data_IF_932732398472
#
_entry.id   IF_932732398472
#
_cell.length_a   1.000
_cell.length_b   1.000
_cell.length_c   1.000
_cell.angle_alpha   90.00
_cell.angle_beta   90.00
_cell.angle_gamma   90.00
#
_symmetry.space_group_name_H-M   'P 1'
#
loop_
_entity.id
_entity.type
_entity.pdbx_description
1 polymer ?
#
# COMPACT_ATOMS: atom_id res chain seq x y z
N UNK A 1 3.84 -34.90 -3.64
CA UNK A 1 2.58 -33.86 -3.93
C UNK A 1 3.03 -32.95 -4.14
N UNK A 2 4.39 -32.36 -3.00
CA UNK A 2 4.12 -30.70 -2.84
C UNK A 2 4.54 -29.72 -4.51
N UNK A 3 5.19 -30.53 -4.94
CA UNK A 3 5.51 -29.78 -6.32
C UNK A 3 4.74 -29.74 -7.36
N UNK A 4 3.64 -30.24 -6.93
CA UNK A 4 2.22 -30.24 -8.01
C UNK A 4 1.20 -29.14 -7.48
N UNK A 5 0.89 -29.01 -6.44
CA UNK A 5 0.81 -27.82 -5.52
C UNK A 5 1.48 -26.31 -6.04
N UNK A 6 2.88 -26.63 -5.18
CA UNK A 6 3.74 -25.44 -5.73
C UNK A 6 3.08 -25.04 -7.51
N UNK A 7 3.28 -25.47 -8.28
CA UNK A 7 3.48 -25.43 -10.08
C UNK A 7 2.24 -25.02 -10.15
N UNK A 8 0.84 -25.04 -9.13
CA UNK A 8 -0.37 -25.12 -9.55
C UNK A 8 -0.69 -23.54 -8.98
N UNK A 9 -0.23 -23.33 -8.06
CA UNK A 9 -0.46 -21.78 -7.19
C UNK A 9 0.06 -20.82 -8.16
N UNK A 10 2.03 -21.20 -8.42
CA UNK A 10 1.97 -19.95 -9.32
C UNK A 10 2.02 -19.83 -10.69
N UNK A 11 0.84 -20.93 -10.81
CA UNK A 11 0.53 -20.95 -12.58
C UNK A 11 -1.07 -19.98 -12.17
N UNK A 12 -1.34 -19.78 -11.23
CA UNK A 12 -2.53 -18.56 -10.87
C UNK A 12 -1.76 -17.16 -10.65
N UNK A 13 -0.67 -16.81 -10.20
CA UNK A 13 0.08 -15.54 -10.16
C UNK A 13 0.69 -15.26 -11.48
N UNK A 14 1.17 -16.37 -12.28
CA UNK A 14 1.93 -15.53 -13.45
C UNK A 14 0.36 -15.52 -14.15
N UNK A 15 -0.98 -16.11 -14.54
CA UNK A 15 -2.08 -15.65 -15.27
C UNK A 15 -3.19 -14.89 -14.02
N UNK A 16 -2.60 -14.34 -12.95
CA UNK A 16 -3.12 -13.09 -12.51
C UNK A 16 -4.33 -13.32 -12.10
N UNK A 17 -4.61 -14.38 -11.68
CA UNK A 17 -6.13 -14.86 -11.03
C UNK A 17 -5.66 -14.79 -9.36
N UNK A 18 -4.84 -14.36 -8.94
CA UNK A 18 -4.64 -14.52 -7.50
C UNK A 18 -5.47 -13.35 -7.17
N UNK A 19 -6.65 -12.78 -6.16
CA UNK A 19 -7.05 -12.06 -5.84
C UNK A 19 -6.30 -11.32 -4.47
N UNK A 20 -5.57 -10.11 -4.61
CA UNK A 20 -5.18 -9.33 -3.69
C UNK A 20 -5.48 -8.25 -3.38
N UNK A 21 -5.83 -7.76 -1.74
CA UNK A 21 -6.31 -6.73 -1.86
C UNK A 21 -5.35 -6.31 -0.33
N UNK A 22 -5.17 -5.13 -0.59
CA UNK A 22 -4.10 -4.22 0.19
C UNK A 22 -4.30 -3.05 0.96
N UNK A 23 -4.85 -2.73 2.30
CA UNK A 23 -4.83 -1.73 2.50
C UNK A 23 -3.56 -0.78 2.97
N UNK A 24 -3.52 0.48 2.95
CA UNK A 24 -2.75 1.45 3.23
C UNK A 24 -3.09 2.95 3.81
N UNK A 25 -1.99 3.06 4.97
CA UNK A 25 -2.20 4.38 4.92
C UNK A 25 -0.85 5.41 4.35
N UNK A 26 -1.93 6.42 3.96
CA UNK A 26 -0.86 7.12 2.72
C UNK A 26 -0.72 8.89 3.13
N UNK A 27 0.24 9.44 2.88
CA UNK A 27 0.26 10.81 3.13
C UNK A 27 -0.41 11.82 2.23
N UNK A 28 -1.41 13.02 2.73
CA UNK A 28 -2.09 13.47 1.75
C UNK A 28 -3.34 13.27 1.61
N UNK A 29 -4.15 14.28 0.93
CA UNK A 29 -5.81 14.05 0.63
C UNK A 29 -5.70 14.05 -0.61
N UNK A 30 -5.84 12.08 -0.85
CA UNK A 30 -6.23 11.72 -2.09
C UNK A 30 -7.85 11.92 -2.75
N UNK A 31 -7.41 12.74 -4.09
CA UNK A 31 -8.47 13.84 -4.25
C UNK A 31 -9.83 12.77 -4.42
N UNK A 32 -9.36 12.14 -5.65
CA UNK A 32 -10.31 10.76 -6.50
C UNK A 32 -10.54 9.79 -5.32
N UNK A 33 -11.98 9.66 -5.17
CA UNK A 33 -12.08 8.45 -4.52
C UNK A 33 -11.90 6.92 -4.97
N UNK A 34 -11.56 6.88 -6.26
CA UNK A 34 -11.18 5.59 -6.72
C UNK A 34 -10.16 6.24 -8.24
N UNK A 35 -9.12 5.38 -8.36
CA UNK A 35 -8.20 5.52 -9.63
C UNK A 35 -7.24 4.05 -10.22
N UNK A 36 -6.97 4.02 -11.39
CA UNK A 36 -5.90 3.12 -11.73
C UNK A 36 -4.78 3.37 -11.37
N UNK A 37 -3.58 2.92 -11.50
CA UNK A 37 -2.19 3.61 -11.74
C UNK A 37 -1.42 2.27 -12.38
N UNK A 38 -1.57 2.95 -13.87
CA UNK A 38 -0.96 2.03 -14.65
C UNK A 38 0.37 2.68 -15.06
N UNK A 39 1.71 2.02 -14.31
CA UNK A 39 2.84 3.39 -14.63
C UNK A 39 3.92 2.19 -14.52
N UNK A 40 5.21 1.58 -15.71
CA UNK A 40 5.93 0.41 -15.39
C UNK A 40 6.78 0.40 -14.33
N UNK A 41 7.16 -0.58 -13.57
CA UNK A 41 8.30 -0.50 -12.63
C UNK A 41 9.41 -1.03 -12.89
N UNK A 42 10.49 -0.73 -12.92
CA UNK A 42 11.90 -1.13 -12.57
C UNK A 42 12.99 -0.76 -11.54
N UNK A 43 13.91 -1.40 -11.60
CA UNK A 43 15.12 -1.06 -10.36
C UNK A 43 15.81 0.02 -11.06
N UNK A 44 15.66 1.14 -9.26
CA UNK A 44 15.87 2.38 -9.23
C UNK A 44 18.02 1.97 -10.05
N UNK A 45 18.47 2.40 -11.03
CA UNK A 45 20.12 2.21 -11.13
C UNK A 45 20.94 3.06 -10.19
N UNK A 46 20.29 4.38 -9.34
CA UNK A 46 21.03 4.74 -8.91
C UNK A 46 20.71 4.28 -7.31
N UNK A 47 19.52 3.35 -7.07
CA UNK A 47 19.80 3.21 -5.57
C UNK A 47 18.88 1.70 -5.90
N UNK A 48 19.79 0.64 -5.68
CA UNK A 48 19.10 -0.78 -6.24
C UNK A 48 18.08 -1.80 -5.22
N UNK A 49 18.61 -1.02 -4.01
CA UNK A 49 16.96 -0.81 -3.41
C UNK A 49 16.06 -0.86 -3.20
N UNK A 50 15.84 0.20 -3.67
CA UNK A 50 14.68 0.78 -4.37
C UNK A 50 14.30 0.45 -5.47
N UNK A 51 12.84 0.32 -5.61
CA UNK A 51 12.12 0.49 -7.60
C UNK A 51 11.95 1.89 -7.49
N UNK A 52 11.97 2.23 -8.57
CA UNK A 52 10.72 3.09 -9.59
C UNK A 52 10.37 3.38 -10.66
N UNK A 53 9.46 3.99 -10.53
CA UNK A 53 8.47 4.24 -12.40
C UNK A 53 9.23 4.63 -13.46
N UNK A 54 9.04 3.98 -14.59
CA UNK A 54 9.57 4.32 -15.71
C UNK A 54 8.86 4.77 -16.70
N UNK A 55 8.81 5.64 -17.72
CA UNK A 55 8.07 6.08 -18.92
C UNK A 55 7.93 4.91 -19.70
N UNK A 56 8.26 4.35 -19.60
CA UNK A 56 8.70 2.83 -21.19
C UNK A 56 8.99 1.60 -20.28
N UNK A 57 8.40 1.07 -20.94
CA UNK A 57 8.45 -0.79 -20.51
C UNK A 57 10.69 -0.98 -20.60
N UNK A 58 11.18 -0.60 -21.63
CA UNK A 58 12.53 -0.82 -21.57
C UNK A 58 12.98 -0.89 -20.18
N UNK A 59 12.86 0.54 -19.28
CA UNK A 59 12.94 0.59 -18.09
C UNK A 59 12.93 -0.06 -16.79
N UNK A 60 11.30 -0.83 -17.33
CA UNK A 60 10.42 -0.74 -16.45
C UNK A 60 9.25 -1.99 -16.71
N UNK A 61 8.97 -3.12 -15.95
CA UNK A 61 8.08 -3.80 -16.27
C UNK A 61 6.39 -3.01 -15.93
N UNK A 62 5.34 -3.95 -16.62
CA UNK A 62 4.31 -3.61 -16.77
C UNK A 62 3.65 -3.65 -15.28
N UNK A 63 3.01 -2.65 -14.60
CA UNK A 63 3.04 -2.77 -13.21
C UNK A 63 1.26 -1.74 -13.07
N UNK A 64 0.41 -2.56 -12.65
CA UNK A 64 -1.29 -1.73 -12.72
C UNK A 64 -1.71 -1.82 -11.42
N UNK A 65 -1.76 -0.99 -10.52
CA UNK A 65 -3.01 -1.18 -9.53
C UNK A 65 -3.93 -0.31 -9.29
N UNK A 66 -5.05 -0.81 -8.68
CA UNK A 66 -6.28 -0.13 -8.62
C UNK A 66 -6.53 0.19 -7.51
N UNK A 67 -6.82 1.40 -7.02
CA UNK A 67 -7.04 1.98 -5.78
C UNK A 67 -8.18 2.49 -5.23
N UNK A 68 -8.63 2.16 -3.83
CA UNK A 68 -10.01 2.91 -3.59
C UNK A 68 -9.88 3.93 -2.18
N UNK A 69 -10.02 4.50 -2.21
CA UNK A 69 -10.31 5.73 -0.84
C UNK A 69 -11.29 4.86 0.25
N UNK A 70 -10.94 4.70 1.06
CA UNK A 70 -11.78 4.34 2.47
C UNK A 70 -12.04 5.39 3.34
N UNK A 71 -10.81 5.97 3.44
CA UNK A 71 -11.48 7.24 4.67
C UNK A 71 -10.34 8.36 4.83
N UNK A 72 -10.63 9.63 4.56
CA UNK A 72 -9.83 10.70 4.59
C UNK A 72 -9.67 11.71 5.94
N UNK A 73 -8.60 11.85 6.08
CA UNK A 73 -8.21 12.65 7.70
C UNK A 73 -7.37 14.53 7.17
N UNK A 74 -7.39 14.43 5.74
CA UNK A 74 -6.87 15.47 5.44
C UNK A 74 -5.34 15.48 5.54
N UNK A 75 -4.40 14.93 5.89
CA UNK A 75 -2.98 14.71 6.17
C UNK A 75 -2.73 13.70 5.56
N UNK A 76 -3.63 13.09 6.00
CA UNK A 76 -3.59 11.39 5.67
C UNK A 76 -4.91 10.83 4.96
N UNK A 77 -4.87 10.04 4.33
CA UNK A 77 -5.61 9.20 3.53
C UNK A 77 -5.41 7.53 3.62
N UNK A 78 -7.00 6.70 4.41
CA UNK A 78 -6.70 5.19 3.94
C UNK A 78 -7.04 4.93 2.90
N UNK A 79 -6.26 3.95 2.12
CA UNK A 79 -6.41 3.79 0.63
C UNK A 79 -6.69 1.90 0.67
N UNK A 80 -7.46 1.26 0.03
CA UNK A 80 -7.57 -0.10 -0.72
C UNK A 80 -6.82 -0.24 -1.58
N UNK A 81 -5.99 -1.31 -1.73
CA UNK A 81 -4.98 -1.32 -3.07
C UNK A 81 -5.64 -2.79 -3.84
N UNK A 82 -6.35 -2.89 -5.19
CA UNK A 82 -5.92 -4.38 -5.58
C UNK A 82 -5.28 -4.63 -7.05
N UNK A 83 -4.41 -5.36 -6.70
CA UNK A 83 -3.10 -5.27 -7.99
C UNK A 83 -3.65 -6.46 -8.89
N UNK A 84 -3.53 -5.60 -10.06
CA UNK A 84 -3.36 -5.95 -11.50
C UNK A 84 -2.42 -7.79 -11.66
N UNK A 85 -1.13 -6.78 -11.42
CA UNK A 85 -0.12 -6.83 -11.27
C UNK A 85 0.94 -7.17 -10.06
N UNK A 86 1.95 -7.82 -9.81
CA UNK A 86 2.82 -8.03 -8.53
C UNK A 86 4.32 -7.83 -8.70
N UNK A 87 4.74 -6.72 -8.84
CA UNK A 87 5.92 -5.80 -9.19
C UNK A 87 5.96 -5.84 -7.65
N UNK A 88 7.78 -5.86 -7.34
CA UNK A 88 8.84 -5.95 -6.10
C UNK A 88 8.23 -4.08 -5.72
N UNK A 89 7.50 -3.78 -4.38
CA UNK A 89 7.41 -2.81 -3.70
C UNK A 89 6.42 -1.87 -4.93
N UNK A 90 5.32 -2.60 -5.47
CA UNK A 90 4.64 -1.84 -6.31
C UNK A 90 3.59 -0.74 -5.57
N UNK A 91 3.01 -1.10 -4.73
CA UNK A 91 2.30 -0.16 -3.44
C UNK A 91 2.36 0.95 -3.75
N UNK A 92 4.12 0.65 -2.95
CA UNK A 92 4.89 1.66 -2.52
C UNK A 92 5.38 2.93 -3.34
N UNK A 93 5.61 2.28 -4.55
CA UNK A 93 6.26 3.00 -5.48
C UNK A 93 4.69 3.86 -6.90
N UNK A 94 4.30 2.80 -6.09
CA UNK A 94 2.93 3.49 -8.00
C UNK A 94 2.15 4.81 -6.70
N UNK A 95 1.84 5.05 -4.97
CA UNK A 95 1.02 5.69 -4.48
C UNK A 95 2.09 6.29 -4.03
N UNK A 96 3.18 6.57 -4.07
CA UNK A 96 4.68 7.22 -3.95
C UNK A 96 4.91 8.36 -5.24
N UNK A 97 4.44 7.71 -6.71
CA UNK A 97 4.17 8.28 -7.65
C UNK A 97 3.28 9.32 -8.22
N UNK A 98 1.87 9.07 -7.53
CA UNK A 98 0.89 9.70 -7.75
C UNK A 98 0.68 10.92 -6.70
N UNK A 99 2.41 10.60 -5.81
CA UNK A 99 2.34 12.15 -4.52
C UNK A 99 2.03 11.67 -3.59
N UNK A 100 1.81 10.37 -3.56
CA UNK A 100 0.32 9.79 -2.07
C UNK A 100 1.84 8.67 -1.27
N UNK A 101 3.12 9.09 -1.08
CA UNK A 101 3.66 8.15 -0.27
C UNK A 101 3.10 7.26 1.08
N UNK A 102 3.55 6.08 1.28
CA UNK A 102 2.82 5.63 2.29
C UNK A 102 3.23 6.16 3.77
N UNK A 103 2.52 6.27 4.54
CA UNK A 103 2.57 6.60 6.42
C UNK A 103 4.06 5.76 6.10
N UNK A 104 4.97 6.40 7.36
CA UNK A 104 6.34 5.56 7.97
C UNK A 104 7.16 5.02 6.62
N UNK A 105 7.08 4.79 5.74
CA UNK A 105 7.86 4.11 5.11
C UNK A 105 9.35 4.96 4.78
N UNK A 106 10.22 4.40 5.40
CA UNK A 106 11.32 4.86 5.67
C UNK A 106 12.29 4.81 3.88
N UNK A 107 11.95 3.90 3.82
CA UNK A 107 12.46 3.39 1.99
C UNK A 107 12.39 4.50 1.00
N UNK A 108 11.26 4.89 1.26
CA UNK A 108 10.45 5.53 0.17
C UNK A 108 10.03 7.46 0.40
N UNK A 109 10.66 7.34 1.50
CA UNK A 109 10.44 8.89 2.33
C UNK A 109 9.27 8.95 3.17
N UNK A 110 8.48 8.15 3.64
CA UNK A 110 7.36 8.76 4.35
C UNK A 110 8.00 8.67 5.97
N UNK A 111 8.68 8.22 5.83
CA UNK A 111 8.76 8.60 7.73
C UNK A 111 9.27 9.90 8.01
N UNK A 112 8.62 10.96 7.64
CA UNK A 112 8.64 12.29 7.90
C UNK A 112 7.44 12.99 7.23
N UNK A 113 7.17 14.27 7.89
CA UNK A 113 6.25 15.26 7.93
C UNK A 113 6.03 15.09 6.45
N UNK A 114 5.46 15.07 5.53
CA UNK A 114 5.12 15.35 4.14
C UNK A 114 3.62 16.27 4.12
N UNK A 115 2.48 16.37 5.01
CA UNK A 115 1.37 17.13 4.75
C UNK A 115 1.59 17.61 6.33
N UNK A 116 1.05 18.97 6.47
CA UNK A 116 0.76 19.49 7.20
C UNK A 116 1.17 20.55 7.94
N UNK A 117 1.89 20.62 9.01
CA UNK A 117 3.11 22.04 9.63
C UNK A 117 3.80 20.95 10.82
N UNK A 118 5.19 21.83 10.54
CA UNK A 118 5.92 21.18 11.81
C UNK A 118 6.12 21.77 13.07
N UNK A 119 4.88 22.34 13.29
CA UNK A 119 5.01 23.00 14.64
C UNK A 119 5.12 21.62 16.10
N UNK A 120 4.97 22.00 16.73
CA UNK A 120 5.52 21.14 17.90
C UNK A 120 4.41 20.18 18.38
N UNK A 121 3.39 20.50 18.35
CA UNK A 121 1.80 19.65 18.82
C UNK A 121 1.91 18.40 17.80
N UNK A 122 1.68 19.02 16.43
CA UNK A 122 1.45 18.21 15.46
C UNK A 122 2.64 17.38 15.01
N UNK A 123 3.89 18.09 15.16
CA UNK A 123 5.17 17.29 14.89
C UNK A 123 5.10 15.86 16.21
N UNK A 124 4.90 16.63 17.29
CA UNK A 124 4.29 14.99 18.60
C UNK A 124 3.91 14.22 18.27
N UNK A 125 2.52 14.41 17.26
CA UNK A 125 1.80 13.34 17.45
C UNK A 125 2.05 12.53 16.10
N UNK A 126 2.66 13.27 15.25
CA UNK A 126 3.10 11.84 13.85
C UNK A 126 4.31 11.53 14.66
N UNK A 127 5.37 11.86 15.35
CA UNK A 127 6.33 11.02 15.51
C UNK A 127 5.73 10.10 16.67
N UNK A 128 4.37 10.42 17.66
CA UNK A 128 4.07 9.06 18.51
C UNK A 128 3.14 8.30 17.63
N UNK A 129 2.37 8.40 16.56
CA UNK A 129 2.17 7.52 15.15
C UNK A 129 3.09 7.17 14.63
N UNK A 130 4.40 7.48 14.22
CA UNK A 130 5.68 6.46 14.34
C UNK A 130 5.98 5.21 14.61
N UNK A 131 5.85 6.01 16.32
CA UNK A 131 6.48 4.90 17.24
C UNK A 131 5.57 3.63 17.45
N UNK A 132 3.96 4.17 17.31
CA UNK A 132 3.28 2.67 17.33
C UNK A 132 3.25 2.18 15.73
N UNK A 133 3.69 2.60 14.87
CA UNK A 133 3.81 1.52 13.09
C UNK A 133 5.35 2.01 12.71
N UNK A 134 6.05 1.56 13.22
CA UNK A 134 7.70 1.76 12.90
C UNK A 134 7.56 0.71 11.64
N UNK A 135 7.19 0.66 10.70
CA UNK A 135 7.06 0.35 9.72
C UNK A 135 5.96 0.83 8.69
N UNK A 136 6.33 0.84 7.23
CA UNK A 136 5.38 0.73 6.06
C UNK A 136 4.01 0.54 6.53
N UNK A 137 3.09 1.72 6.40
CA UNK A 137 1.25 1.64 7.16
C UNK A 137 0.97 0.73 5.58
N UNK A 138 1.74 -0.58 5.32
CA UNK A 138 0.76 -1.46 4.83
C UNK A 138 0.87 -2.89 4.92
N UNK A 139 -0.82 -3.49 4.83
CA UNK A 139 -1.25 -4.78 5.29
C UNK A 139 -1.70 -5.20 4.01
N UNK A 140 -1.63 -6.12 4.11
CA UNK A 140 -2.26 -7.40 2.87
C UNK A 140 -3.31 -7.91 3.79
N UNK A 141 -4.79 -7.32 3.19
CA UNK A 141 -5.98 -7.61 3.94
C UNK A 141 -6.65 -9.02 3.14
N UNK A 142 -6.86 -9.31 2.35
CA UNK A 142 -7.07 -10.14 1.57
C UNK A 142 -6.40 -10.70 0.63
N UNK A 143 -6.64 -12.31 0.66
CA UNK A 143 -5.78 -13.32 -0.86
C UNK A 143 -6.60 -14.29 -0.95
N UNK A 144 -7.33 -14.29 -2.65
CA UNK A 144 -8.31 -15.44 -2.90
C UNK A 144 -7.56 -15.82 -4.22
N UNK A 145 -7.56 -17.26 -3.87
CA UNK A 145 -6.89 -18.56 -4.85
C UNK A 145 -7.91 -19.54 -4.67
N UNK A 146 -7.55 -20.53 -6.36
CA UNK A 146 -8.15 -21.58 -6.15
C UNK A 146 -7.03 -22.25 -5.77
N UNK A 147 -7.43 -23.05 -4.62
CA UNK A 147 -7.20 -24.39 -4.15
C UNK A 147 -6.24 -25.74 -4.78
N UNK A 148 -5.16 -26.00 -4.63
CA UNK A 148 -4.78 -26.73 -5.79
C UNK A 148 -5.10 -27.97 -5.62
N UNK A 149 -5.91 -29.00 -4.70
CA UNK A 149 -6.39 -30.21 -4.63
C UNK A 149 -8.01 -30.22 -4.78
N UNK A 150 -8.64 -29.32 -3.99
CA UNK A 150 -10.48 -29.29 -4.29
C UNK A 150 -10.72 -28.35 -5.28
N UNK A 151 -9.84 -27.32 -5.78
CA UNK A 151 -10.64 -26.69 -7.04
C UNK A 151 -11.13 -25.91 -6.70
N UNK A 152 -12.03 -25.60 -5.30
CA UNK A 152 -12.14 -24.43 -4.71
C UNK A 152 -11.37 -23.14 -4.18
N UNK A 153 -12.35 -22.10 -4.68
CA UNK A 153 -12.20 -20.57 -4.48
C UNK A 153 -11.87 -20.54 -3.10
N UNK A 154 -10.61 -20.15 -2.56
CA UNK A 154 -10.69 -19.47 -1.29
C UNK A 154 -10.43 -18.26 -1.39
N UNK A 155 -10.90 -17.62 -0.04
CA UNK A 155 -10.85 -16.03 0.22
C UNK A 155 -10.35 -16.04 1.82
N UNK A 156 -8.88 -15.62 1.85
CA UNK A 156 -8.66 -15.59 3.15
C UNK A 156 -8.59 -14.28 3.80
N UNK A 157 -9.39 -13.17 4.83
CA UNK A 157 -9.07 -12.25 4.99
C UNK A 157 -8.95 -12.01 6.40
N UNK A 158 -7.91 -10.93 6.48
CA UNK A 158 -6.95 -11.07 8.00
C UNK A 158 -7.75 -9.37 8.29
N UNK A 159 -7.62 -9.86 10.00
CA UNK A 159 -8.15 -8.41 10.96
C UNK A 159 -6.61 -7.33 10.36
N UNK A 160 -7.36 -5.93 10.77
CA UNK A 160 -6.03 -4.92 10.74
C UNK A 160 -5.30 -5.10 11.48
N UNK A 161 -3.90 -5.56 11.60
CA UNK A 161 -2.95 -5.17 12.66
C UNK A 161 -3.17 -4.04 13.58
N UNK A 162 -2.96 -4.23 15.15
CA UNK A 162 -3.11 -3.71 16.42
C UNK A 162 -2.25 -1.83 15.88
N UNK A 163 -0.78 -2.39 15.20
CA UNK A 163 -0.03 -1.14 15.30
C UNK A 163 -0.80 0.25 14.53
N UNK A 164 -1.50 -0.44 13.00
CA UNK A 164 -1.90 0.24 12.27
C UNK A 164 -3.20 0.60 12.49
N UNK A 165 -4.70 -0.31 13.35
CA UNK A 165 -5.09 0.13 14.01
C UNK A 165 -5.47 1.32 14.72
N UNK A 166 -4.27 1.33 15.57
CA UNK A 166 -4.24 2.43 16.71
C UNK A 166 -3.66 3.77 16.06
N UNK A 167 -2.91 3.49 15.14
CA UNK A 167 -2.93 4.96 14.35
C UNK A 167 -4.01 5.83 13.54
N UNK A 168 -4.40 4.55 12.84
CA UNK A 168 -5.97 5.27 12.27
C UNK A 168 -6.96 5.85 13.11
N UNK A 169 -6.86 5.19 14.48
CA UNK A 169 -8.07 6.00 15.02
C UNK A 169 -7.20 7.21 16.21
N UNK A 170 -6.39 7.06 16.09
CA UNK A 170 -5.49 8.31 16.09
C UNK A 170 -5.62 9.49 15.65
N UNK A 171 -5.57 9.10 14.31
CA UNK A 171 -6.06 10.06 13.17
C UNK A 171 -7.18 10.42 13.12
N UNK A 172 -8.27 9.65 13.37
CA UNK A 172 -9.66 10.16 13.94
C UNK A 172 -10.24 10.73 15.17
N UNK A 173 -9.51 10.75 15.76
CA UNK A 173 -9.55 11.24 16.72
C UNK A 173 -9.03 13.05 16.72
N UNK A 174 -7.87 12.99 16.48
CA UNK A 174 -6.70 14.12 15.88
C UNK A 174 -7.96 14.91 14.74
N UNK A 175 -8.47 14.15 13.64
CA UNK A 175 -9.51 15.14 12.84
C UNK A 175 -10.84 15.84 13.43
N UNK A 176 -11.32 14.87 14.17
CA UNK A 176 -12.46 15.40 14.70
C UNK A 176 -12.56 16.45 15.78
N UNK A 177 -11.59 17.16 16.66
CA UNK A 177 -11.22 17.91 17.09
C UNK A 177 -10.97 19.41 16.27
N UNK A 178 -10.22 18.76 15.45
CA UNK A 178 -10.13 20.19 14.30
C UNK A 178 -10.75 20.75 13.63
N UNK A 179 -12.04 20.32 13.13
CA UNK A 179 -13.22 20.16 12.43
C UNK A 179 -12.92 20.51 10.97
N UNK A 180 -11.84 19.40 10.76
CA UNK A 180 -11.56 18.69 9.49
C UNK A 180 -12.45 17.92 8.45
#
# INVERSE_FOLDING_TARGET
MLFRSMTFLAKQFFKKTVEREYLAIVWGDVKNDEGEINAPIGRNPKNRLQMIVYDDLEGGKEAITNYKVIERFGYVTIVSCKLKTGRTHQIRVHMKYIGHTLFNDERYGGDKILKGTVYSKYKQFVENCFDILPRQALHAKTLGFTHPKTKQNILFDSEIPNDMSSVINKWRSYTKHKNL
#
